data_IF_935433397822
#
_entry.id   IF_935433397822
#
_cell.length_a   1.000
_cell.length_b   1.000
_cell.length_c   1.000
_cell.angle_alpha   90.00
_cell.angle_beta   90.00
_cell.angle_gamma   90.00
#
_symmetry.space_group_name_H-M   'P 1'
#
loop_
_entity.id
_entity.type
_entity.pdbx_description
1 polymer ?
#
# COMPACT_ATOMS: atom_id res chain seq x y z
N UNK A 1 -15.70 22.86 -14.59
CA UNK A 1 -15.22 22.36 -16.61
C UNK A 1 -14.05 22.43 -17.15
N UNK A 2 -13.31 23.91 -17.04
CA UNK A 2 -12.06 23.78 -16.84
C UNK A 2 -11.51 23.33 -15.91
N UNK A 3 -11.42 23.25 -15.12
CA UNK A 3 -10.44 22.79 -13.81
C UNK A 3 -10.54 21.19 -13.85
N UNK A 4 -11.68 20.73 -14.08
CA UNK A 4 -11.95 19.02 -14.04
C UNK A 4 -11.39 18.71 -15.66
N UNK A 5 -11.14 19.34 -16.48
CA UNK A 5 -10.37 18.56 -17.99
C UNK A 5 -9.11 18.97 -17.69
N UNK A 6 -8.77 20.20 -17.27
CA UNK A 6 -7.25 19.86 -16.74
C UNK A 6 -7.04 19.09 -15.92
N UNK A 7 -7.83 18.14 -15.10
CA UNK A 7 -7.25 17.43 -13.96
C UNK A 7 -7.62 16.20 -14.52
N UNK A 8 -8.28 15.87 -15.35
CA UNK A 8 -7.93 14.34 -16.32
C UNK A 8 -6.81 14.19 -17.09
N UNK A 9 -6.60 15.60 -17.68
CA UNK A 9 -5.09 15.97 -18.57
C UNK A 9 -4.22 15.30 -17.37
N UNK A 10 -4.09 16.13 -17.01
CA UNK A 10 -3.05 16.05 -15.53
C UNK A 10 -2.52 14.53 -15.41
N UNK A 11 -3.64 14.13 -15.25
CA UNK A 11 -4.31 12.41 -14.69
C UNK A 11 -3.51 11.60 -15.62
N UNK A 12 -3.81 11.85 -17.19
CA UNK A 12 -3.35 11.22 -17.96
C UNK A 12 -2.36 11.25 -18.52
N UNK A 13 -1.34 12.28 -18.51
CA UNK A 13 -0.10 12.53 -18.37
C UNK A 13 1.09 11.84 -17.62
N UNK A 14 0.32 12.06 -16.51
CA UNK A 14 1.00 11.35 -15.02
C UNK A 14 1.03 9.74 -15.20
N UNK A 15 -0.17 9.30 -15.53
CA UNK A 15 -0.35 7.49 -16.29
C UNK A 15 0.27 6.88 -16.88
N UNK A 16 1.04 8.03 -18.18
CA UNK A 16 1.57 7.86 -19.27
C UNK A 16 2.98 7.85 -18.77
N UNK A 17 3.64 8.90 -17.85
CA UNK A 17 4.68 8.83 -17.24
C UNK A 17 5.46 7.68 -16.33
N UNK A 18 3.96 6.88 -15.66
CA UNK A 18 3.85 6.14 -14.59
C UNK A 18 4.48 4.63 -15.58
N UNK A 19 3.32 4.49 -16.51
CA UNK A 19 3.87 3.45 -17.48
C UNK A 19 5.32 3.23 -17.74
N UNK A 20 5.83 4.41 -18.49
CA UNK A 20 7.36 4.91 -19.07
C UNK A 20 8.29 4.41 -18.05
N UNK A 21 8.17 4.97 -16.53
CA UNK A 21 8.74 4.87 -15.71
C UNK A 21 9.30 3.26 -15.10
N UNK A 22 7.81 2.77 -15.40
CA UNK A 22 7.68 1.12 -14.68
C UNK A 22 8.30 0.29 -15.66
N UNK A 23 8.29 0.01 -16.93
CA UNK A 23 8.69 -0.69 -18.36
C UNK A 23 10.15 -0.21 -18.27
N UNK A 24 10.66 0.82 -18.10
CA UNK A 24 12.26 1.26 -18.19
C UNK A 24 12.51 0.62 -16.58
N UNK A 25 12.28 0.61 -15.63
CA UNK A 25 12.64 -0.27 -14.17
C UNK A 25 12.50 -1.36 -14.50
N UNK A 26 11.02 -1.85 -14.64
CA UNK A 26 10.69 -3.93 -14.67
C UNK A 26 10.70 -4.34 -15.89
N UNK A 27 11.78 -4.88 -16.45
CA UNK A 27 11.74 -5.15 -17.72
C UNK A 27 11.09 -6.58 -17.81
N UNK A 28 10.61 -7.18 -16.72
CA UNK A 28 10.16 -8.72 -17.71
C UNK A 28 8.97 -8.29 -16.14
N UNK A 29 8.03 -9.54 -16.50
CA UNK A 29 6.45 -9.63 -15.97
C UNK A 29 6.81 -10.40 -14.46
N UNK A 30 7.91 -10.50 -13.89
CA UNK A 30 8.34 -11.45 -12.68
C UNK A 30 7.73 -10.85 -11.67
N UNK A 31 7.80 -11.34 -11.03
CA UNK A 31 7.13 -11.27 -9.29
C UNK A 31 8.17 -10.44 -8.60
N UNK A 32 7.37 -9.06 -8.41
CA UNK A 32 8.23 -7.94 -8.13
C UNK A 32 8.23 -7.73 -6.53
N UNK A 33 9.33 -7.92 -5.71
CA UNK A 33 9.46 -7.87 -4.23
C UNK A 33 9.42 -6.43 -3.90
N UNK A 34 8.86 -7.06 -2.58
CA UNK A 34 8.20 -5.92 -1.59
C UNK A 34 9.29 -4.78 -1.66
N UNK A 35 10.70 -4.91 -0.92
CA UNK A 35 11.92 -3.93 -1.23
C UNK A 35 11.55 -3.28 -2.73
N UNK A 36 11.87 -4.11 -3.79
CA UNK A 36 11.72 -3.60 -5.29
C UNK A 36 10.70 -2.55 -5.34
N UNK A 37 9.77 -2.92 -4.95
CA UNK A 37 8.11 -1.68 -4.89
C UNK A 37 8.41 -0.65 -4.36
N UNK A 38 8.78 -0.34 -2.71
CA UNK A 38 8.45 0.23 -1.70
C UNK A 38 9.71 1.42 -2.70
N UNK A 39 10.94 0.55 -2.99
CA UNK A 39 12.15 1.44 -3.66
C UNK A 39 11.51 2.48 -5.47
N UNK A 40 10.93 1.40 -6.00
CA UNK A 40 10.21 2.40 -6.94
C UNK A 40 9.17 3.32 -6.83
N UNK A 41 7.97 3.14 -5.50
CA UNK A 41 7.55 4.16 -5.08
C UNK A 41 8.53 5.86 -5.18
N UNK A 42 9.39 5.09 -3.84
CA UNK A 42 10.16 6.10 -3.46
C UNK A 42 11.01 7.48 -4.85
N UNK A 43 11.30 6.47 -5.54
CA UNK A 43 12.06 6.87 -6.86
C UNK A 43 11.06 7.20 -7.80
N UNK A 44 9.83 7.21 -7.93
CA UNK A 44 8.73 7.39 -8.95
C UNK A 44 8.12 8.75 -8.18
N UNK A 45 7.56 9.01 -6.85
CA UNK A 45 6.90 10.07 -6.15
C UNK A 45 7.73 11.41 -6.30
N UNK A 46 9.31 10.83 -5.96
CA UNK A 46 10.02 12.20 -5.92
C UNK A 46 10.08 12.46 -7.88
N UNK A 47 10.09 11.75 -8.93
CA UNK A 47 9.88 12.12 -9.78
C UNK A 47 8.80 13.00 -10.74
N UNK A 48 7.73 12.47 -10.14
CA UNK A 48 6.13 13.16 -10.05
C UNK A 48 6.14 14.34 -9.14
N UNK A 49 6.66 14.75 -8.38
CA UNK A 49 7.13 15.79 -7.53
C UNK A 49 7.78 17.05 -8.48
N UNK A 50 8.93 16.44 -8.82
CA UNK A 50 9.38 17.45 -9.62
C UNK A 50 8.99 17.76 -11.06
N UNK A 51 8.20 16.80 -11.61
CA UNK A 51 7.59 17.04 -12.70
C UNK A 51 6.01 17.70 -13.17
N UNK A 52 5.54 17.13 -11.80
CA UNK A 52 3.93 17.42 -12.22
C UNK A 52 3.43 18.30 -10.92
N UNK A 53 4.40 18.74 -9.87
CA UNK A 53 4.03 19.08 -8.09
C UNK A 53 3.85 18.02 -7.23
N UNK A 54 3.70 18.59 -5.91
CA UNK A 54 3.54 17.55 -4.37
C UNK A 54 1.92 17.41 -4.39
N UNK A 55 1.39 17.46 -5.10
CA UNK A 55 -0.27 17.81 -5.46
C UNK A 55 -0.63 16.33 -6.06
N UNK A 56 0.49 15.35 -5.55
CA UNK A 56 -0.30 13.85 -6.68
C UNK A 56 0.17 12.72 -5.36
N UNK A 57 -0.95 12.17 -5.22
CA UNK A 57 -0.41 11.03 -4.59
C UNK A 57 -0.64 8.94 -5.46
N UNK A 58 0.63 8.37 -5.81
CA UNK A 58 0.07 7.67 -6.49
C UNK A 58 0.30 6.13 -5.54
N UNK A 59 -0.70 5.44 -6.59
CA UNK A 59 -1.04 3.98 -5.96
C UNK A 59 -1.15 3.11 -6.88
N UNK A 60 0.21 2.04 -7.24
CA UNK A 60 0.79 0.96 -7.88
C UNK A 60 0.45 -0.37 -7.85
N UNK A 61 -0.43 -0.71 -8.44
CA UNK A 61 -0.98 -1.73 -8.43
C UNK A 61 0.27 -2.98 -9.36
N UNK A 62 0.64 -3.08 -8.56
CA UNK A 62 2.06 -4.11 -9.07
C UNK A 62 1.87 -5.70 -10.03
N UNK A 63 0.29 -5.94 -9.19
CA UNK A 63 0.03 -7.32 -10.39
C UNK A 63 -0.79 -6.49 -11.38
N UNK A 64 -1.38 -5.58 -12.01
CA UNK A 64 -1.71 -5.50 -13.16
C UNK A 64 -1.13 -4.65 -13.98
N UNK A 65 0.14 -4.92 -13.84
CA UNK A 65 0.77 -3.21 -14.39
C UNK A 65 0.26 -2.25 -14.62
N UNK A 66 -0.94 -1.82 -14.27
CA UNK A 66 -1.84 -1.30 -14.42
C UNK A 66 -2.61 -0.44 -12.91
N UNK A 67 -2.28 0.99 -13.54
CA UNK A 67 -2.06 1.94 -12.49
C UNK A 67 -3.55 2.62 -11.97
N UNK A 68 -3.74 2.84 -10.55
CA UNK A 68 -4.57 3.99 -10.24
C UNK A 68 -3.69 5.29 -10.14
N UNK A 69 -3.55 6.52 -10.76
CA UNK A 69 -3.61 7.81 -10.02
C UNK A 69 -4.30 8.82 -9.40
N UNK A 70 -4.09 9.34 -8.08
CA UNK A 70 -4.99 10.16 -7.64
C UNK A 70 -4.69 11.49 -7.68
N UNK A 71 -5.24 11.98 -8.35
CA UNK A 71 -5.61 13.52 -8.54
C UNK A 71 -5.97 14.25 -7.96
N UNK A 72 -6.48 15.13 -6.85
CA UNK A 72 -7.58 16.00 -6.06
C UNK A 72 -7.58 17.20 -6.13
N UNK A 73 -8.21 17.69 -6.77
CA UNK A 73 -8.62 19.07 -6.21
C UNK A 73 -10.37 19.57 -6.10
N UNK A 74 -10.85 18.08 -5.20
CA UNK A 74 -12.26 18.55 -4.48
C UNK A 74 -12.53 18.81 -3.14
N UNK A 75 -13.20 19.58 -2.73
CA UNK A 75 -13.15 20.23 -1.44
C UNK A 75 -14.23 19.43 -0.38
N UNK A 76 -14.58 18.22 -0.52
CA UNK A 76 -15.50 17.34 0.13
C UNK A 76 -14.89 16.81 2.01
N UNK A 77 -15.53 17.45 2.67
CA UNK A 77 -14.95 17.39 4.37
C UNK A 77 -15.15 16.14 5.02
N UNK A 78 -16.31 15.62 4.54
CA UNK A 78 -17.04 14.29 5.44
C UNK A 78 -17.11 12.93 4.83
N UNK A 79 -17.96 11.61 5.25
CA UNK A 79 -18.05 10.93 4.92
C UNK A 79 -19.11 10.23 6.33
N UNK A 80 -19.68 8.89 5.67
CA UNK A 80 -20.34 8.34 6.41
C UNK A 80 -20.03 7.98 8.06
N UNK A 81 -18.39 7.34 7.82
CA UNK A 81 -17.46 7.37 9.19
C UNK A 81 -17.26 8.62 10.01
N UNK A 82 -17.15 9.66 9.61
CA UNK A 82 -17.16 10.87 10.11
C UNK A 82 -16.44 11.88 9.26
N UNK A 83 -15.81 12.67 10.35
CA UNK A 83 -15.05 14.05 9.65
C UNK A 83 -13.99 13.30 8.90
N UNK A 84 -13.46 14.37 7.47
CA UNK A 84 -12.13 13.51 7.18
C UNK A 84 -11.25 14.67 8.10
N UNK A 85 -10.03 13.89 8.36
CA UNK A 85 -8.75 14.37 8.75
C UNK A 85 -8.07 14.05 7.89
N UNK A 86 -6.90 15.22 7.80
CA UNK A 86 -6.18 15.18 6.64
C UNK A 86 -4.61 14.33 6.67
N UNK A 87 -3.71 13.86 6.22
CA UNK A 87 -2.78 12.72 6.67
C UNK A 87 -1.78 14.28 6.91
N UNK A 88 -0.80 14.20 7.55
CA UNK A 88 0.76 15.37 7.59
C UNK A 88 1.37 14.93 6.63
N UNK A 89 1.77 13.84 6.36
CA UNK A 89 2.51 13.26 5.10
C UNK A 89 2.12 13.02 3.80
N UNK A 90 1.06 13.08 3.55
CA UNK A 90 0.38 12.55 2.08
C UNK A 90 -0.71 13.64 1.69
N UNK A 91 -0.78 14.58 1.34
CA UNK A 91 -1.77 15.89 1.17
C UNK A 91 -3.34 14.92 0.62
N UNK A 92 -3.09 14.00 0.32
CA UNK A 92 -4.13 13.33 -0.60
C UNK A 92 -5.08 11.74 0.37
N UNK A 93 -4.49 11.51 1.49
CA UNK A 93 -4.43 10.57 2.28
C UNK A 93 -5.43 11.41 3.28
N UNK A 94 -6.70 10.70 3.65
CA UNK A 94 -8.04 11.44 4.93
C UNK A 94 -8.04 10.57 5.95
N UNK A 95 -7.87 10.65 6.52
CA UNK A 95 -8.73 9.36 7.71
C UNK A 95 -9.93 10.14 8.01
N UNK A 96 -10.60 8.82 8.34
CA UNK A 96 -12.34 9.42 8.72
C UNK A 96 -11.87 9.63 10.20
N UNK A 97 -12.87 10.05 10.99
CA UNK A 97 -12.64 10.74 12.72
C UNK A 97 -13.00 8.92 13.56
N UNK A 98 -13.33 8.05 13.06
CA UNK A 98 -13.83 7.04 13.37
C UNK A 98 -12.67 6.35 13.19
N UNK A 99 -11.85 6.31 12.26
CA UNK A 99 -10.01 5.62 12.40
C UNK A 99 -9.31 6.47 13.56
N UNK A 100 -9.05 7.46 13.21
CA UNK A 100 -8.47 8.05 14.49
C UNK A 100 -8.75 7.49 16.47
N UNK A 101 -9.59 7.92 16.35
CA UNK A 101 -10.77 7.94 17.42
C UNK A 101 -10.20 6.41 17.85
N UNK A 102 -10.46 5.45 17.37
CA UNK A 102 -10.17 3.82 17.25
C UNK A 102 -9.23 3.81 17.48
N UNK A 103 -8.09 3.84 16.60
CA UNK A 103 -6.82 4.23 16.84
C UNK A 103 -6.39 4.21 18.52
N UNK A 104 -6.44 5.65 18.67
CA UNK A 104 -5.82 5.93 20.14
C UNK A 104 -6.49 5.82 20.91
N UNK A 105 -7.92 5.19 21.33
CA UNK A 105 -8.28 4.30 22.05
C UNK A 105 -7.57 2.91 22.48
N UNK A 106 -7.81 2.08 21.64
CA UNK A 106 -6.82 0.97 20.98
C UNK A 106 -5.04 0.97 21.76
N UNK A 107 -4.40 2.11 21.36
CA UNK A 107 -3.07 2.25 21.42
C UNK A 107 -2.80 2.86 23.10
N UNK A 108 -4.04 3.77 23.34
CA UNK A 108 -4.04 4.44 24.65
C UNK A 108 -3.03 5.71 24.64
N UNK A 109 -2.96 5.73 23.39
CA UNK A 109 -1.89 6.98 23.05
C UNK A 109 -2.25 8.82 23.54
N UNK A 110 -1.84 9.08 23.96
CA UNK A 110 -2.39 10.59 24.18
C UNK A 110 -1.31 11.45 22.80
N UNK A 111 -0.61 10.76 22.20
CA UNK A 111 0.34 11.11 20.96
C UNK A 111 -0.41 11.44 19.95
N UNK A 112 -0.17 12.36 19.02
CA UNK A 112 -0.57 12.62 17.37
C UNK A 112 -1.11 11.41 16.82
N UNK A 113 -1.83 10.57 16.91
CA UNK A 113 -2.14 9.37 16.31
C UNK A 113 -1.84 9.35 14.35
N UNK A 114 -2.31 10.50 14.10
CA UNK A 114 -1.79 11.26 12.65
C UNK A 114 -0.53 10.45 11.77
N UNK A 115 0.44 11.10 12.85
CA UNK A 115 2.34 10.63 12.95
C UNK A 115 2.31 9.31 12.68
N UNK A 116 1.86 8.76 13.69
CA UNK A 116 2.04 6.98 13.61
C UNK A 116 1.11 6.20 12.64
N UNK A 117 0.16 6.75 12.13
CA UNK A 117 -0.66 6.08 10.95
C UNK A 117 0.05 6.53 9.66
N UNK A 118 0.55 7.52 9.39
CA UNK A 118 1.03 7.83 8.34
C UNK A 118 2.06 7.15 8.00
N UNK A 119 3.29 7.03 9.02
CA UNK A 119 4.43 5.89 9.40
C UNK A 119 3.89 4.54 8.65
N UNK A 120 2.75 3.98 9.55
CA UNK A 120 2.57 2.75 8.90
C UNK A 120 2.07 2.65 7.40
N UNK A 121 1.10 3.69 7.12
CA UNK A 121 0.40 4.21 5.95
C UNK A 121 1.52 3.88 4.82
N UNK A 122 2.68 4.86 5.01
CA UNK A 122 3.97 4.45 4.12
C UNK A 122 4.28 2.90 3.62
N UNK A 123 4.24 2.05 4.58
CA UNK A 123 4.69 1.07 4.41
C UNK A 123 3.21 0.45 3.57
N UNK A 124 2.07 0.46 3.67
CA UNK A 124 1.17 -0.27 3.44
C UNK A 124 0.97 0.36 1.72
N UNK A 125 1.18 1.27 1.33
CA UNK A 125 1.44 1.69 -0.01
C UNK A 125 1.99 0.81 -0.98
N UNK A 126 2.94 -0.15 -0.53
CA UNK A 126 3.20 -1.12 -1.44
C UNK A 126 2.83 -1.98 -1.63
N UNK A 127 1.35 -2.41 -1.46
CA UNK A 127 0.03 -3.29 -1.61
C UNK A 127 -0.57 -3.10 -1.98
N UNK A 128 -0.85 -2.20 -2.34
CA UNK A 128 -2.19 -1.48 -3.33
C UNK A 128 -2.42 -2.50 -4.59
N UNK A 129 -3.63 -3.04 -4.18
CA UNK A 129 -3.73 -3.85 -5.84
C UNK A 129 -3.70 -5.39 -5.03
N UNK A 130 -3.27 -5.29 -3.96
CA UNK A 130 -3.23 -6.87 -3.71
C UNK A 130 -4.32 -7.47 -3.42
N UNK A 131 -5.30 -6.86 -2.66
CA UNK A 131 -6.49 -6.94 -1.96
C UNK A 131 -7.27 -6.07 -1.99
N UNK A 132 -8.36 -6.16 -2.92
CA UNK A 132 -9.67 -5.12 -2.59
C UNK A 132 -9.88 -4.16 -1.61
N UNK A 133 -9.81 -3.09 -1.45
CA UNK A 133 -10.28 -2.41 -0.63
C UNK A 133 -9.52 -2.45 0.58
N UNK A 134 -8.36 -3.12 0.89
CA UNK A 134 -7.32 -2.90 1.85
C UNK A 134 -5.78 -2.45 1.35
N UNK A 135 -5.13 -2.25 2.82
CA UNK A 135 -3.54 -2.04 2.22
C UNK A 135 -2.97 -2.47 3.55
N UNK A 136 -1.78 -3.60 3.65
CA UNK A 136 -1.31 -4.07 4.63
C UNK A 136 -0.13 -3.71 5.08
N UNK A 137 0.43 -3.38 6.49
CA UNK A 137 1.24 -2.92 6.51
C UNK A 137 1.71 -4.01 7.64
N UNK A 138 3.65 -4.24 7.90
CA UNK A 138 3.79 -5.28 8.97
C UNK A 138 2.83 -5.48 10.61
N UNK A 139 2.26 -4.24 11.09
CA UNK A 139 1.48 -4.06 11.98
C UNK A 139 -0.06 -4.14 12.24
N UNK A 140 -0.65 -4.51 10.86
CA UNK A 140 -2.21 -4.21 10.55
C UNK A 140 -2.95 -4.12 9.37
N UNK A 141 -3.90 -3.42 9.18
CA UNK A 141 -4.19 -3.40 7.73
C UNK A 141 -5.19 -2.01 8.06
N UNK A 142 -5.28 -1.12 6.63
CA UNK A 142 -6.17 -0.08 6.49
C UNK A 142 -6.96 -0.79 5.66
N UNK A 143 -8.69 -0.42 5.94
CA UNK A 143 -9.63 -0.41 5.35
C UNK A 143 -9.70 0.99 4.51
N UNK A 144 -9.33 0.81 2.86
CA UNK A 144 -9.51 2.25 2.15
C UNK A 144 -10.72 2.25 0.82
N UNK A 145 -10.71 3.54 1.00
CA UNK A 145 -11.58 3.69 -0.40
C UNK A 145 -11.77 4.52 -0.78
N UNK A 146 -11.67 4.50 -3.04
CA UNK A 146 -11.23 5.86 -3.35
C UNK A 146 -12.88 6.61 -3.58
N UNK A 147 -12.46 7.49 -2.75
CA UNK A 147 -13.56 8.99 -3.06
C UNK A 147 -13.51 9.75 -3.99
N UNK A 148 -14.03 10.05 -5.28
CA UNK A 148 -13.59 11.16 -5.99
C UNK A 148 -12.03 11.76 -6.20
N UNK A 149 -11.79 10.34 -6.54
CA UNK A 149 -9.86 10.72 -6.45
C UNK A 149 -9.28 10.90 -5.35
N UNK A 150 -9.69 10.50 -3.92
CA UNK A 150 -8.83 10.59 -3.07
C UNK A 150 -8.66 9.04 -2.16
N UNK A 151 -7.80 9.35 -1.28
CA UNK A 151 -7.70 7.91 -0.46
C UNK A 151 -8.56 8.01 0.76
N UNK A 152 -9.12 7.55 1.28
CA UNK A 152 -9.99 7.69 2.03
C UNK A 152 -9.91 6.36 3.14
N UNK A 153 -9.05 6.41 4.49
CA UNK A 153 -8.67 5.72 5.14
C UNK A 153 -10.30 5.35 6.13
N UNK A 154 -11.33 4.13 6.11
CA UNK A 154 -12.03 4.24 6.74
C UNK A 154 -11.63 3.61 8.35
N UNK A 155 -10.56 3.07 8.43
CA UNK A 155 -10.49 2.48 9.64
C UNK A 155 -9.10 1.72 9.71
N UNK A 156 -8.21 1.61 10.61
CA UNK A 156 -7.15 0.51 11.10
C UNK A 156 -7.23 -0.83 11.92
N UNK A 157 -6.88 -1.67 11.61
CA UNK A 157 -7.16 -2.74 12.14
C UNK A 157 -5.53 -3.25 12.33
N UNK A 158 -5.74 -3.60 13.66
CA UNK A 158 -4.12 -4.26 14.56
C UNK A 158 -4.42 -5.67 14.22
N UNK A 159 -3.00 -6.57 14.05
CA UNK A 159 -3.33 -8.07 13.48
C UNK A 159 -3.62 -8.37 14.87
N UNK A 160 -3.10 -7.96 16.33
CA UNK A 160 -3.73 -8.74 17.53
C UNK A 160 -5.35 -8.55 17.63
N UNK A 161 -6.27 -7.85 16.95
CA UNK A 161 -7.62 -8.23 17.04
C UNK A 161 -8.33 -9.15 16.21
N UNK A 162 -7.02 -9.78 15.06
CA UNK A 162 -7.71 -10.80 14.47
C UNK A 162 -7.02 -12.06 14.76
N UNK A 163 -8.23 -13.17 14.21
CA UNK A 163 -7.42 -14.53 14.13
C UNK A 163 -6.92 -14.77 13.33
N UNK A 164 -5.58 -15.71 12.98
CA UNK A 164 -4.50 -16.05 12.25
C UNK A 164 -5.15 -16.65 11.28
N UNK A 165 -6.38 -16.93 10.94
CA UNK A 165 -7.59 -17.17 9.45
C UNK A 165 -7.63 -16.06 9.01
N UNK A 166 -8.22 -14.50 9.90
CA UNK A 166 -8.34 -13.56 9.05
C UNK A 166 -7.21 -13.23 8.37
N UNK A 167 -6.62 -13.18 9.23
CA UNK A 167 -4.75 -12.35 9.32
C UNK A 167 -4.47 -12.96 7.31
N UNK A 168 -4.51 -14.06 7.36
CA UNK A 168 -3.52 -15.03 6.40
C UNK A 168 -4.79 -14.17 4.84
N UNK A 169 -6.35 -13.64 4.93
CA UNK A 169 -6.53 -13.54 3.85
C UNK A 169 -6.20 -12.13 3.63
N UNK A 170 -5.33 -11.67 4.28
CA UNK A 170 -4.65 -10.11 3.66
C UNK A 170 -3.45 -10.21 2.97
N UNK A 171 -3.08 -11.45 2.98
CA UNK A 171 -1.41 -11.86 2.90
C UNK A 171 -1.33 -12.57 1.28
N UNK A 172 -1.58 -11.29 0.41
CA UNK A 172 -1.10 -11.96 -1.30
C UNK A 172 0.18 -12.49 -1.43
N UNK A 173 -0.05 -13.17 -2.73
CA UNK A 173 1.18 -13.66 -3.01
C UNK A 173 2.57 -12.39 -2.48
N UNK A 174 2.44 -11.17 -2.89
CA UNK A 174 3.84 -10.09 -3.21
C UNK A 174 3.97 -10.40 -1.18
N UNK A 175 3.24 -10.36 -0.22
CA UNK A 175 3.30 -10.25 1.27
C UNK A 175 3.70 -11.61 1.73
N UNK A 176 4.37 -12.41 1.10
CA UNK A 176 4.82 -13.78 1.85
C UNK A 176 5.62 -13.14 2.99
N UNK A 177 6.60 -12.46 2.26
CA UNK A 177 8.33 -11.42 3.22
C UNK A 177 7.31 -10.57 4.46
N UNK A 178 6.51 -10.53 4.43
CA UNK A 178 6.08 -9.62 5.55
C UNK A 178 5.18 -10.64 6.55
N UNK A 179 5.02 -11.93 6.50
CA UNK A 179 4.57 -12.53 7.46
C UNK A 179 5.58 -12.58 8.98
N UNK A 180 4.98 -12.55 10.30
CA UNK A 180 6.27 -11.98 11.06
C UNK A 180 6.53 -13.74 11.49
N UNK A 181 7.59 -13.36 11.78
CA UNK A 181 8.45 -14.61 12.11
C UNK A 181 8.17 -16.14 12.56
N UNK A 182 7.14 -15.88 13.52
CA UNK A 182 6.47 -16.55 14.18
C UNK A 182 5.11 -17.30 13.32
N UNK A 183 5.17 -17.15 12.44
CA UNK A 183 3.90 -17.78 10.96
C UNK A 183 5.16 -18.61 10.53
N UNK A 184 6.22 -18.55 10.07
CA UNK A 184 7.61 -19.14 9.41
C UNK A 184 7.69 -19.99 10.18
N UNK A 185 6.97 -21.74 9.82
CA UNK A 185 7.07 -22.89 10.45
C UNK A 185 8.70 -23.08 10.64
N UNK A 186 9.29 -23.36 11.90
CA UNK A 186 10.32 -23.63 12.13
C UNK A 186 10.93 -24.88 11.57
N UNK A 187 10.12 -26.12 11.03
CA UNK A 187 10.26 -27.01 10.71
C UNK A 187 9.99 -27.41 8.99
N UNK A 188 11.18 -27.31 8.62
CA UNK A 188 11.43 -27.54 7.51
C UNK A 188 10.88 -28.52 6.39
N UNK A 189 10.70 -29.51 6.90
CA UNK A 189 9.79 -31.16 6.95
C UNK A 189 8.00 -30.45 6.73
N UNK A 190 7.93 -29.73 7.25
CA UNK A 190 6.14 -30.06 7.64
C UNK A 190 5.67 -28.74 6.82
N UNK A 191 6.16 -27.68 5.63
CA UNK A 191 5.55 -26.88 5.07
C UNK A 191 5.21 -27.24 3.71
N UNK A 192 3.47 -27.01 3.76
CA UNK A 192 3.03 -26.93 2.45
C UNK A 192 3.25 -26.09 1.14
N UNK A 193 4.21 -25.34 1.31
CA UNK A 193 4.55 -24.51 0.23
C UNK A 193 6.41 -24.46 0.82
N UNK A 194 7.24 -24.47 -0.87
CA UNK A 194 8.26 -24.50 -0.87
C UNK A 194 8.47 -23.35 -1.79
N UNK A 195 9.07 -22.10 -1.06
CA UNK A 195 9.23 -21.08 -2.23
C UNK A 195 10.07 -21.60 -2.84
N UNK A 196 10.35 -21.08 -4.55
CA UNK A 196 10.88 -21.41 -5.51
C UNK A 196 12.38 -20.83 -5.38
N UNK A 197 12.66 -20.50 -5.13
CA UNK A 197 14.14 -19.48 -4.81
C UNK A 197 14.52 -20.57 -3.93
N UNK A 198 14.19 -21.09 -2.77
CA UNK A 198 15.15 -22.51 -2.40
C UNK A 198 15.32 -23.60 -2.82
N UNK A 199 14.46 -24.04 -3.95
CA UNK A 199 14.57 -25.03 -4.31
C UNK A 199 15.92 -25.59 -5.31
N UNK A 200 16.34 -24.26 -5.40
CA UNK A 200 17.73 -24.62 -6.03
C UNK A 200 18.96 -24.57 -5.49
N UNK A 201 18.90 -24.54 -3.93
CA UNK A 201 20.07 -24.86 -3.06
C UNK A 201 19.75 -26.12 -2.55
N UNK A 202 18.71 -26.65 -2.31
CA UNK A 202 18.64 -28.16 -2.26
C UNK A 202 19.16 -28.95 -2.86
N UNK A 203 18.78 -29.11 -4.26
CA UNK A 203 19.02 -29.85 -4.95
C UNK A 203 21.01 -29.59 -5.69
N UNK A 204 21.49 -28.59 -5.01
CA UNK A 204 22.83 -28.43 -5.46
C UNK A 204 23.99 -29.34 -4.62
N UNK A 205 23.30 -30.05 -3.70
CA UNK A 205 24.18 -31.01 -2.57
C UNK A 205 23.45 -32.84 -2.83
N UNK A 206 23.90 -32.84 -3.99
CA UNK A 206 23.80 -34.50 -4.02
C UNK A 206 24.80 -34.85 -5.34
N UNK A 207 26.37 -34.37 -4.93
CA UNK A 207 27.24 -35.11 -5.46
C UNK A 207 28.22 -36.19 -4.25
N UNK A 208 27.72 -37.78 -4.81
CA UNK A 208 28.26 -38.56 -4.97
C UNK A 208 27.94 -39.73 -5.15
#
# INVERSE_FOLDING_TARGET
MSDERHFTFKKVQIENFLKEEFKRKFKSNGKISLRKRQKFIGEVTRKIAKRFGKDVLVLIDFSKNGFCTVVSPTHTESTEKGRLIKSFSHPHVFYTSHCVDRFSERTQSHENCIITLDAFFNEALSTYGENDGFLTCPDGVFACELIESRLVVKTYINFDLLSDDQIKQFYGSGMISMLPKEYAAEDIFGADFVLADEHDEFLGKSGD
#
